data_IF_241565574100
#
_entry.id   IF_241565574100
#
_cell.length_a   1.000
_cell.length_b   1.000
_cell.length_c   1.000
_cell.angle_alpha   90.00
_cell.angle_beta   90.00
_cell.angle_gamma   90.00
#
_symmetry.space_group_name_H-M   'P 1'
#
loop_
_entity.id
_entity.type
_entity.pdbx_description
1 polymer ?
#
# COMPACT_ATOMS: atom_id res chain seq x y z
N UNK A 1 13.06 3.61 -10.74
CA UNK A 1 13.42 2.96 -9.64
C UNK A 1 12.74 1.98 -9.99
N UNK A 2 13.39 1.16 -8.93
CA UNK A 2 13.49 -0.41 -8.67
C UNK A 2 11.76 0.04 -7.24
N UNK A 3 11.95 0.40 -6.39
CA UNK A 3 10.57 0.83 -5.61
C UNK A 3 9.15 1.47 -6.07
N UNK A 4 10.20 2.20 -6.54
CA UNK A 4 8.58 3.94 -7.39
C UNK A 4 7.99 2.02 -8.41
N UNK A 5 8.61 1.29 -9.12
CA UNK A 5 7.91 0.06 -10.10
C UNK A 5 7.24 -0.74 -9.38
N UNK A 6 7.47 -0.66 -8.32
CA UNK A 6 6.74 -2.06 -7.57
C UNK A 6 5.86 -1.30 -6.72
N UNK A 7 5.45 0.01 -6.55
CA UNK A 7 4.82 0.67 -5.95
C UNK A 7 3.46 0.93 -7.05
N UNK A 8 3.79 1.42 -8.28
CA UNK A 8 3.14 1.90 -9.25
C UNK A 8 2.37 0.18 -9.53
N UNK A 9 2.83 -0.95 -9.63
CA UNK A 9 2.05 -2.16 -10.00
C UNK A 9 1.58 -2.49 -8.91
N UNK A 10 2.14 -2.71 -7.78
CA UNK A 10 1.11 -3.15 -6.64
C UNK A 10 -0.38 -2.69 -6.35
N UNK A 11 -0.43 -1.16 -6.68
CA UNK A 11 -0.81 0.18 -7.05
C UNK A 11 -2.05 -0.64 -7.76
N UNK A 12 -1.58 -0.27 -9.16
CA UNK A 12 -2.71 -0.76 -10.20
C UNK A 12 -3.03 -2.14 -9.84
N UNK A 13 -2.50 -3.33 -9.78
CA UNK A 13 -2.72 -4.60 -8.83
C UNK A 13 -4.16 -4.31 -8.16
N UNK A 14 -3.61 -3.56 -6.94
CA UNK A 14 -5.03 -3.00 -5.95
C UNK A 14 -6.29 -2.32 -6.58
N UNK A 15 -5.88 -1.37 -7.53
CA UNK A 15 -6.94 -0.41 -8.31
C UNK A 15 -8.07 -1.43 -9.27
N UNK A 16 -7.35 -2.72 -9.71
CA UNK A 16 -7.99 -3.64 -10.37
C UNK A 16 -8.73 -4.71 -9.98
N UNK A 17 -7.78 -5.02 -8.68
CA UNK A 17 -8.81 -5.89 -7.47
C UNK A 17 -10.20 -5.20 -6.93
N UNK A 18 -10.10 -3.54 -6.34
CA UNK A 18 -11.18 -3.30 -5.85
C UNK A 18 -12.47 -3.06 -6.76
N UNK A 19 -12.04 -2.82 -8.28
CA UNK A 19 -12.89 -2.62 -9.86
C UNK A 19 -13.78 -3.62 -9.27
N UNK A 20 -12.64 -4.85 -9.26
CA UNK A 20 -13.43 -6.27 -9.94
C UNK A 20 -14.53 -6.85 -8.88
N UNK A 21 -13.99 -6.28 -7.69
CA UNK A 21 -15.22 -6.43 -5.94
C UNK A 21 -16.30 -5.67 -6.62
N UNK A 22 -15.99 -5.02 -7.18
CA UNK A 22 -17.56 -3.31 -7.38
C UNK A 22 -18.20 -4.21 -8.73
N UNK A 23 -17.50 -5.44 -9.36
CA UNK A 23 -18.08 -5.87 -10.69
C UNK A 23 -19.22 -7.32 -10.19
N UNK A 24 -18.99 -8.22 -8.99
CA UNK A 24 -19.35 -9.32 -8.51
C UNK A 24 -20.44 -8.63 -7.25
N UNK A 25 -21.37 -9.61 -8.77
CA UNK A 25 -22.59 -9.18 -7.40
C UNK A 25 -22.41 -10.48 -6.23
N UNK A 26 -22.99 -9.95 -4.82
CA UNK A 26 -22.81 -10.72 -3.65
C UNK A 26 -24.21 -11.77 -3.95
N UNK A 27 -25.03 -11.34 -4.39
CA UNK A 27 -26.50 -12.29 -4.35
C UNK A 27 -26.61 -13.17 -5.60
N UNK A 28 -25.52 -13.10 -6.40
CA UNK A 28 -25.43 -14.40 -7.70
C UNK A 28 -23.97 -15.26 -7.05
N UNK A 29 -23.00 -14.41 -6.50
CA UNK A 29 -21.62 -15.61 -6.46
C UNK A 29 -20.85 -14.98 -4.81
N UNK A 30 -21.41 -15.50 -4.36
CA UNK A 30 -20.61 -15.52 -2.93
C UNK A 30 -19.18 -15.66 -2.98
N UNK A 31 -18.69 -17.07 -4.01
CA UNK A 31 -17.36 -17.28 -3.98
C UNK A 31 -16.36 -16.63 -4.64
N UNK A 32 -17.01 -15.76 -5.66
CA UNK A 32 -16.34 -14.76 -6.00
C UNK A 32 -16.11 -13.43 -5.85
N UNK A 33 -16.83 -12.85 -4.45
CA UNK A 33 -16.97 -12.42 -3.91
C UNK A 33 -15.69 -12.45 -3.01
N UNK A 34 -15.84 -13.79 -2.30
CA UNK A 34 -14.39 -14.01 -1.54
C UNK A 34 -12.81 -14.25 -2.12
N UNK A 35 -13.42 -14.25 -3.50
CA UNK A 35 -11.85 -14.60 -4.01
C UNK A 35 -11.17 -12.63 -4.62
N UNK A 36 -12.22 -11.99 -4.79
CA UNK A 36 -12.05 -10.99 -4.97
C UNK A 36 -11.50 -9.76 -3.99
N UNK A 37 -12.02 -10.30 -2.41
CA UNK A 37 -12.09 -10.04 -1.38
C UNK A 37 -10.40 -10.43 -0.57
N UNK A 38 -10.35 -11.82 -1.33
CA UNK A 38 -9.26 -11.92 -0.97
C UNK A 38 -7.67 -11.21 -2.02
N UNK A 39 -7.99 -11.23 -3.09
CA UNK A 39 -6.69 -10.68 -3.58
C UNK A 39 -6.91 -8.84 -3.27
N UNK A 40 -7.81 -8.05 -3.09
CA UNK A 40 -8.29 -6.45 -2.52
C UNK A 40 -7.20 -6.91 -1.15
N UNK A 41 -7.51 -7.63 0.11
CA UNK A 41 -6.66 -7.81 0.90
C UNK A 41 -5.01 -8.06 0.84
N UNK A 42 -4.83 -9.08 0.18
CA UNK A 42 -3.55 -9.24 -0.60
C UNK A 42 -2.46 -8.37 -1.12
N UNK A 43 -3.04 -7.77 -1.52
CA UNK A 43 -2.70 -6.45 -2.60
C UNK A 43 -2.31 -5.28 -1.81
N UNK A 44 -3.75 -4.95 -1.02
CA UNK A 44 -3.27 -3.99 0.34
C UNK A 44 -2.64 -4.34 1.28
N UNK A 45 -1.78 -5.44 1.90
CA UNK A 45 -1.03 -5.90 2.78
C UNK A 45 0.53 -5.42 2.00
N UNK A 46 0.19 -5.74 0.79
CA UNK A 46 1.84 -5.44 -0.25
C UNK A 46 1.77 -4.58 -0.31
N UNK A 47 0.84 -3.69 -0.08
CA UNK A 47 1.17 -1.90 -0.59
C UNK A 47 1.63 -1.41 0.78
N UNK A 48 0.93 -1.44 1.53
CA UNK A 48 1.79 -1.02 3.36
C UNK A 48 3.02 -1.58 3.11
N UNK A 49 3.45 -2.88 3.16
CA UNK A 49 5.05 -2.80 2.83
C UNK A 49 5.40 -1.98 1.98
N UNK A 50 5.35 -2.23 0.59
CA UNK A 50 6.04 -1.60 -0.36
C UNK A 50 6.42 0.22 0.25
N UNK A 51 4.78 0.31 0.63
CA UNK A 51 4.90 2.26 1.16
C UNK A 51 5.65 2.54 2.40
N UNK A 52 5.98 1.73 3.60
CA UNK A 52 6.77 1.83 4.82
C UNK A 52 8.26 1.24 4.06
N UNK A 53 8.44 0.79 3.25
CA UNK A 53 9.92 0.60 2.71
C UNK A 53 10.46 1.81 2.13
N UNK A 54 9.40 1.91 1.21
CA UNK A 54 9.33 3.39 0.96
C UNK A 54 10.11 4.68 1.28
N UNK A 55 9.02 4.68 2.04
CA UNK A 55 9.56 5.60 3.81
C UNK A 55 10.28 5.35 4.34
N UNK A 56 10.80 4.52 4.52
CA UNK A 56 12.50 4.53 5.25
C UNK A 56 13.48 4.87 4.54
N UNK A 57 13.32 4.81 3.18
CA UNK A 57 14.67 5.04 2.29
C UNK A 57 14.32 6.25 1.65
N UNK A 58 13.25 6.66 1.89
CA UNK A 58 13.00 8.74 1.45
C UNK A 58 13.34 9.59 2.12
N UNK A 59 13.23 9.22 3.89
CA UNK A 59 13.45 10.43 4.54
C UNK A 59 14.77 10.24 5.65
N UNK A 60 15.56 11.05 5.47
CA UNK A 60 16.63 11.65 6.36
C UNK A 60 15.91 11.76 7.55
N UNK A 61 16.84 11.31 8.48
CA UNK A 61 16.81 10.98 10.31
C UNK A 61 15.82 12.08 10.85
N UNK A 62 16.34 12.93 10.38
CA UNK A 62 16.08 14.42 10.99
C UNK A 62 14.36 14.98 10.27
N UNK A 63 13.96 14.54 9.22
CA UNK A 63 12.66 14.46 8.46
C UNK A 63 11.76 13.24 9.09
N UNK A 64 12.12 11.89 9.66
CA UNK A 64 11.33 11.19 9.93
C UNK A 64 9.96 11.35 10.85
N UNK A 65 10.21 12.54 11.73
CA UNK A 65 9.45 13.25 12.51
C UNK A 65 7.98 14.17 12.04
N UNK A 66 8.36 14.79 11.05
CA UNK A 66 7.70 15.56 10.32
C UNK A 66 6.54 14.60 9.30
N UNK A 67 7.33 13.31 8.71
CA UNK A 67 6.50 12.47 7.82
C UNK A 67 6.18 12.18 8.44
N UNK A 68 6.37 10.90 9.90
CA UNK A 68 5.28 10.33 10.19
C UNK A 68 4.33 11.28 10.06
N UNK A 69 4.15 12.33 11.23
CA UNK A 69 2.76 13.19 11.20
C UNK A 69 1.93 13.43 10.39
N UNK A 70 2.26 13.70 9.00
CA UNK A 70 1.83 13.76 7.95
C UNK A 70 0.89 12.75 7.44
N UNK A 71 2.46 11.15 7.20
CA UNK A 71 1.75 10.00 7.17
C UNK A 71 0.62 9.16 8.00
N UNK A 72 0.20 9.28 9.52
CA UNK A 72 -0.75 9.35 10.13
C UNK A 72 -2.13 10.00 10.12
N UNK A 73 -1.98 11.81 9.59
CA UNK A 73 -2.93 12.48 9.29
C UNK A 73 -3.61 11.76 8.23
N UNK A 74 -2.81 11.48 7.19
CA UNK A 74 -3.42 11.51 5.68
C UNK A 74 -4.20 9.69 5.82
N UNK A 75 -3.84 8.81 6.62
CA UNK A 75 -4.12 7.75 6.89
C UNK A 75 -5.47 7.93 7.45
N UNK A 76 -5.39 8.56 8.60
CA UNK A 76 -6.71 8.81 9.58
C UNK A 76 -7.83 9.54 8.67
N UNK A 77 -7.27 10.38 7.89
CA UNK A 77 -7.99 11.06 6.68
C UNK A 77 -8.83 10.03 5.70
N UNK A 78 -7.77 9.02 5.42
CA UNK A 78 -8.33 8.29 4.29
C UNK A 78 -9.35 7.23 4.92
N UNK A 79 -9.21 7.03 5.74
CA UNK A 79 -9.88 5.86 6.89
C UNK A 79 -11.12 6.28 7.14
N UNK A 80 -11.20 7.83 7.93
CA UNK A 80 -12.77 8.07 7.68
C UNK A 80 -13.44 8.63 6.55
N UNK A 81 -12.45 8.62 5.54
CA UNK A 81 -13.57 8.84 4.12
C UNK A 81 -13.88 7.58 3.89
N UNK A 82 -12.97 6.72 3.87
CA UNK A 82 -13.18 5.08 3.08
C UNK A 82 -14.33 4.46 4.42
N UNK A 83 -14.08 4.35 5.40
CA UNK A 83 -15.62 3.57 6.20
C UNK A 83 -16.67 4.82 6.54
N UNK A 84 -16.88 5.49 6.81
CA UNK A 84 -17.48 6.52 7.09
C UNK A 84 -18.12 7.16 5.92
N UNK A 85 -17.35 8.07 5.39
CA UNK A 85 -17.86 8.27 3.65
C UNK A 85 -18.74 7.06 2.91
N UNK A 86 -17.84 6.14 2.49
CA UNK A 86 -18.26 4.76 1.71
C UNK A 86 -19.88 4.31 2.61
N UNK A 87 -19.91 4.11 3.34
CA UNK A 87 -20.91 4.02 4.29
C UNK A 87 -22.12 4.55 3.97
N UNK A 88 -21.98 5.84 4.03
CA UNK A 88 -22.87 7.07 4.04
C UNK A 88 -23.26 7.02 2.24
N UNK A 89 -22.33 7.04 1.64
CA UNK A 89 -22.29 6.60 -0.11
C UNK A 89 -23.36 5.99 -0.36
N UNK A 90 -22.96 4.20 0.20
CA UNK A 90 -23.78 2.78 0.00
C UNK A 90 -25.17 3.31 0.41
N UNK A 91 -25.75 4.42 1.07
CA UNK A 91 -27.56 4.93 1.42
C UNK A 91 -27.58 5.36 0.43
N UNK A 92 -26.71 5.93 -0.33
CA UNK A 92 -27.42 6.89 -1.50
C UNK A 92 -26.80 6.38 -2.63
N UNK A 93 -26.10 5.25 -3.01
CA UNK A 93 -25.84 4.65 -3.87
C UNK A 93 -25.12 3.46 -4.24
N UNK A 94 -25.52 2.36 -5.16
CA UNK A 94 -25.50 0.52 -5.15
C UNK A 94 -23.68 0.51 -4.88
N UNK A 95 -23.26 -0.47 -4.10
CA UNK A 95 -21.78 -1.05 -3.43
C UNK A 95 -20.69 -0.63 -4.80
N UNK A 96 -21.37 -1.17 -5.66
CA UNK A 96 -20.56 -1.01 -7.06
C UNK A 96 -19.89 0.30 -7.08
N UNK A 97 -21.33 1.19 -7.25
CA UNK A 97 -20.50 2.49 -7.46
C UNK A 97 -19.43 3.32 -6.48
N UNK A 98 -19.57 2.74 -5.11
CA UNK A 98 -18.78 3.17 -3.83
C UNK A 98 -17.71 2.68 -3.96
N UNK A 99 -17.15 1.46 -4.64
CA UNK A 99 -16.34 0.39 -4.92
C UNK A 99 -15.32 1.31 -5.97
N UNK A 100 -16.17 1.52 -7.17
CA UNK A 100 -15.39 2.59 -8.34
C UNK A 100 -14.88 3.49 -7.38
N UNK A 101 -15.48 4.38 -6.94
CA UNK A 101 -15.27 5.60 -6.01
C UNK A 101 -13.83 5.41 -5.66
N UNK A 102 -13.57 4.24 -4.63
CA UNK A 102 -12.88 4.01 -4.16
C UNK A 102 -11.22 3.91 -4.84
N UNK A 103 -11.53 2.93 -5.98
CA UNK A 103 -11.01 2.72 -6.69
C UNK A 103 -10.74 4.05 -7.55
N UNK A 104 -11.12 4.95 -8.14
CA UNK A 104 -11.09 6.09 -8.44
C UNK A 104 -9.97 6.73 -7.82
N UNK A 105 -10.48 7.07 -5.74
CA UNK A 105 -9.15 7.74 -5.40
C UNK A 105 -8.16 6.75 -5.43
N UNK A 106 -7.81 5.88 -6.05
CA UNK A 106 -6.33 4.71 -5.67
C UNK A 106 -5.45 5.54 -6.82
N UNK A 107 -6.18 6.39 -7.84
CA UNK A 107 -5.86 6.97 -8.88
C UNK A 107 -5.21 8.34 -8.44
N UNK A 108 -5.13 8.90 -7.91
CA UNK A 108 -4.78 9.89 -7.07
C UNK A 108 -3.54 9.64 -6.55
N UNK A 109 -3.28 8.05 -5.72
CA UNK A 109 -2.40 7.54 -5.23
C UNK A 109 -1.30 6.98 -6.16
N UNK A 110 -1.59 6.92 -7.64
CA UNK A 110 -1.33 6.81 -8.66
C UNK A 110 -0.26 8.08 -9.13
N UNK A 111 -0.81 9.00 -9.22
CA UNK A 111 -0.13 10.24 -9.24
C UNK A 111 0.67 10.70 -8.84
N UNK A 112 0.03 10.60 -7.13
CA UNK A 112 1.47 10.60 -6.26
C UNK A 112 2.74 10.29 -6.54
N UNK A 113 2.68 9.05 -6.75
CA UNK A 113 3.78 7.67 -6.78
C UNK A 113 4.46 8.19 -7.87
N UNK A 114 3.70 8.57 -9.11
CA UNK A 114 4.60 9.19 -10.25
C UNK A 114 6.00 10.39 -10.22
N UNK A 115 4.47 11.17 -9.15
CA UNK A 115 5.64 12.82 -9.38
C UNK A 115 6.32 12.54 -7.65
N UNK A 116 6.14 11.47 -7.29
CA UNK A 116 7.27 11.31 -6.23
C UNK A 116 9.16 10.77 -6.66
N UNK A 117 10.04 11.53 -6.00
CA UNK A 117 11.52 11.42 -6.34
C UNK A 117 11.73 10.01 -5.78
N UNK A 118 12.57 9.50 -6.90
CA UNK A 118 13.30 8.38 -6.72
C UNK A 118 14.38 8.46 -5.72
N UNK A 119 14.15 7.53 -4.29
CA UNK A 119 14.71 7.28 -3.33
C UNK A 119 16.09 7.07 -3.91
N UNK A 120 16.88 7.74 -3.05
CA UNK A 120 18.67 7.30 -3.48
C UNK A 120 18.88 6.11 -3.03
N UNK A 121 19.31 5.70 -3.50
CA UNK A 121 19.53 3.91 -3.51
C UNK A 121 20.87 3.56 -2.48
N UNK A 122 20.49 3.48 -1.14
CA UNK A 122 21.86 3.71 -0.29
C UNK A 122 22.72 1.86 -1.17
N UNK A 123 24.05 2.32 -1.13
CA UNK A 123 24.75 1.25 -2.26
C UNK A 123 24.34 0.18 -1.71
N UNK A 124 24.17 -0.96 -2.10
CA UNK A 124 24.23 -2.35 -1.69
C UNK A 124 23.15 -3.03 -1.98
N UNK A 125 22.93 -3.35 -3.28
CA UNK A 125 21.87 -4.12 -3.92
C UNK A 125 22.59 -5.28 -3.72
N UNK A 126 21.78 -6.60 -2.74
CA UNK A 126 22.66 -7.37 -2.56
C UNK A 126 22.48 -8.18 -3.70
N UNK A 127 23.58 -8.87 -4.35
CA UNK A 127 24.01 -9.55 -5.20
C UNK A 127 23.27 -10.91 -5.71
N UNK A 128 22.95 -11.66 -3.97
CA UNK A 128 22.45 -13.06 -3.59
C UNK A 128 21.05 -12.89 -2.69
N UNK A 129 20.22 -14.01 -2.53
CA UNK A 129 19.55 -13.82 -1.94
C UNK A 129 20.35 -14.29 -0.44
N UNK A 130 21.33 -14.92 -0.20
CA UNK A 130 21.91 -14.91 0.55
C UNK A 130 21.92 -13.59 1.50
N UNK A 131 22.56 -12.23 0.56
CA UNK A 131 22.84 -10.91 1.27
C UNK A 131 21.66 -10.06 1.49
N UNK A 132 20.50 -10.86 1.20
CA UNK A 132 19.24 -10.20 1.35
C UNK A 132 18.49 -10.71 2.34
N UNK A 133 18.71 -12.43 2.89
CA UNK A 133 18.01 -12.84 3.53
C UNK A 133 18.92 -13.06 5.18
N UNK A 134 19.97 -13.42 4.68
CA UNK A 134 21.01 -14.14 6.37
C UNK A 134 21.40 -13.16 6.71
N UNK A 135 22.33 -11.98 5.84
CA UNK A 135 22.88 -10.88 6.56
C UNK A 135 21.77 -9.95 7.55
N UNK A 136 20.95 -10.02 7.02
CA UNK A 136 20.21 -8.69 8.03
C UNK A 136 19.67 -9.42 9.49
N UNK A 137 19.58 -10.89 9.49
CA UNK A 137 19.50 -11.78 10.43
C UNK A 137 21.22 -11.45 11.53
N UNK A 138 21.90 -12.04 10.73
CA UNK A 138 23.02 -11.79 11.60
C UNK A 138 23.76 -11.10 11.93
N UNK A 139 23.51 -9.47 11.37
CA UNK A 139 23.58 -8.14 11.48
C UNK A 139 22.64 -7.91 13.02
N UNK A 140 21.49 -8.04 12.80
CA UNK A 140 20.90 -8.09 14.21
C UNK A 140 21.12 -9.02 15.16
N UNK A 141 21.50 -10.03 15.35
CA UNK A 141 21.99 -10.39 16.48
C UNK A 141 23.18 -10.29 16.53
N UNK A 142 24.16 -9.97 16.14
CA UNK A 142 25.70 -9.12 16.24
C UNK A 142 26.14 -7.71 16.93
N UNK A 143 24.58 -7.38 16.63
CA UNK A 143 24.52 -5.86 17.41
C UNK A 143 24.71 -6.24 19.23
N UNK A 144 25.94 -5.55 19.66
CA UNK A 144 26.08 -5.38 21.26
C UNK A 144 24.65 -5.16 22.43
N UNK A 145 23.97 -4.36 21.86
CA UNK A 145 22.48 -3.36 21.98
C UNK A 145 21.66 -4.77 22.16
N UNK A 146 21.44 -5.43 21.90
CA UNK A 146 20.25 -7.12 21.77
C UNK A 146 19.69 -8.15 22.44
N UNK A 147 20.50 -7.26 24.13
CA UNK A 147 20.29 -7.84 25.29
C UNK A 147 19.99 -6.40 26.29
#
# INVERSE_FOLDING_TARGET
>A
GRRRGWLLVIQLALTLAIAGLGLVNPGVSPFGVAIAALLVTFFSASQDIVIDAYRRESLADDEQGLGASFYVNGYRAGMLLASGGGLILADFIPFSWVYFLMAAAMLAGIVTTLFAREPDVAAGTPQNLYEAVVQPFLEYFSRQDAV
#
